data_IF_009712690017
#
_entry.id   IF_009712690017
#
_cell.length_a   1.000
_cell.length_b   1.000
_cell.length_c   1.000
_cell.angle_alpha   90.00
_cell.angle_beta   90.00
_cell.angle_gamma   90.00
#
_symmetry.space_group_name_H-M   'P 1'
#
loop_
_entity.id
_entity.type
_entity.pdbx_description
1 polymer ?
#
# COMPACT_ATOMS: atom_id res chain seq x y z
N UNK A 1 13.86 -1.52 -17.33
CA UNK A 1 12.92 -0.19 -17.02
C UNK A 1 11.37 -0.80 -16.89
N UNK A 2 10.45 -1.38 -17.85
CA UNK A 2 9.74 -2.20 -17.74
C UNK A 2 8.94 -3.15 -16.99
N UNK A 3 10.32 -3.94 -15.72
CA UNK A 3 9.50 -5.24 -15.20
C UNK A 3 9.37 -4.36 -13.85
N UNK A 4 9.09 -3.17 -13.42
CA UNK A 4 8.60 -2.87 -12.44
C UNK A 4 7.00 -3.04 -12.16
N UNK A 5 6.64 -3.05 -13.26
CA UNK A 5 5.03 -2.83 -13.19
C UNK A 5 4.37 -3.96 -13.97
N UNK A 6 5.43 -5.36 -14.35
CA UNK A 6 4.79 -6.53 -14.19
C UNK A 6 4.31 -7.07 -13.25
N UNK A 7 3.06 -6.42 -12.97
CA UNK A 7 2.18 -7.64 -11.75
C UNK A 7 2.06 -9.45 -12.37
N UNK A 8 1.85 -9.79 -11.00
CA UNK A 8 1.68 -11.24 -11.35
C UNK A 8 0.37 -11.27 -11.76
N UNK A 9 0.21 -12.97 -12.23
CA UNK A 9 -1.06 -13.36 -12.82
C UNK A 9 -2.44 -13.03 -12.15
N UNK A 10 -2.25 -11.94 -10.73
CA UNK A 10 -3.66 -11.14 -10.48
C UNK A 10 -3.51 -9.62 -11.08
N UNK A 11 -2.54 -9.37 -11.54
CA UNK A 11 -1.95 -8.06 -11.53
C UNK A 11 -1.62 -7.17 -10.79
N UNK A 12 -1.24 -8.06 -9.63
CA UNK A 12 -0.52 -7.21 -8.42
C UNK A 12 0.81 -6.80 -8.66
N UNK A 13 0.99 -5.44 -8.56
CA UNK A 13 2.51 -4.78 -8.43
C UNK A 13 3.19 -5.60 -6.93
N UNK A 14 4.69 -5.23 -7.71
CA UNK A 14 5.18 -5.50 -6.25
C UNK A 14 4.93 -4.69 -5.01
N UNK A 15 4.11 -3.64 -4.97
CA UNK A 15 3.72 -2.91 -3.66
C UNK A 15 2.66 -3.94 -3.20
N UNK A 16 1.32 -3.84 -4.24
CA UNK A 16 0.56 -5.27 -4.13
C UNK A 16 0.90 -6.68 -2.89
N UNK A 17 1.87 -6.65 -3.60
CA UNK A 17 2.40 -8.07 -2.48
C UNK A 17 3.32 -7.95 -1.29
N UNK A 18 4.09 -6.82 -0.87
CA UNK A 18 4.22 -6.17 -0.14
C UNK A 18 3.42 -6.10 0.99
N UNK A 19 2.27 -5.06 0.49
CA UNK A 19 1.35 -4.40 1.28
C UNK A 19 0.64 -6.21 1.73
N UNK A 20 0.39 -6.84 0.84
CA UNK A 20 -0.54 -8.13 1.48
C UNK A 20 0.30 -9.50 2.40
N UNK A 21 1.66 -8.88 3.29
CA UNK A 21 2.68 -9.36 3.66
C UNK A 21 3.73 -9.08 4.34
N UNK A 22 2.98 -8.04 5.69
CA UNK A 22 3.32 -7.39 6.78
C UNK A 22 4.53 -8.43 7.65
N UNK A 23 4.79 -9.65 7.98
CA UNK A 23 5.03 -10.32 8.34
C UNK A 23 6.75 -9.95 8.63
N UNK A 24 7.35 -9.28 7.71
CA UNK A 24 9.23 -9.21 7.42
C UNK A 24 8.76 -7.48 6.85
N UNK A 25 8.82 -6.61 7.52
CA UNK A 25 9.21 -5.41 7.14
C UNK A 25 9.75 -4.95 6.21
N UNK A 26 9.75 -4.93 4.94
CA UNK A 26 10.87 -4.56 3.91
C UNK A 26 10.71 -2.83 3.27
N UNK A 27 10.87 -2.28 4.69
CA UNK A 27 10.59 -0.58 4.59
C UNK A 27 11.44 -0.25 3.45
N UNK A 28 12.77 -0.78 3.62
CA UNK A 28 13.80 -0.13 2.28
C UNK A 28 13.61 -0.45 1.03
N UNK A 29 13.01 -1.31 0.89
CA UNK A 29 12.70 -1.76 -0.30
C UNK A 29 10.89 -1.02 -0.74
N UNK A 30 9.94 -0.79 0.08
CA UNK A 30 8.80 0.49 -0.25
C UNK A 30 9.66 1.85 -0.74
N UNK A 31 10.27 2.19 0.38
CA UNK A 31 11.10 3.39 0.51
C UNK A 31 11.86 3.72 -1.40
N UNK A 32 12.26 2.52 -2.22
CA UNK A 32 13.17 2.36 -3.00
C UNK A 32 12.27 2.70 -4.21
N UNK A 33 10.85 1.64 -3.90
CA UNK A 33 10.37 1.42 -5.28
C UNK A 33 9.70 2.82 -5.09
N UNK A 34 9.19 3.56 -4.24
CA UNK A 34 8.26 4.87 -4.04
C UNK A 34 8.99 5.79 -4.49
N UNK A 35 10.30 5.56 -4.29
CA UNK A 35 11.77 6.65 -4.90
C UNK A 35 11.99 6.73 -6.52
N UNK A 36 11.52 5.26 -6.73
CA UNK A 36 12.14 5.02 -8.85
C UNK A 36 10.78 5.32 -9.11
N UNK A 37 9.32 5.18 -8.73
CA UNK A 37 8.51 4.48 -9.55
C UNK A 37 7.44 5.15 -8.61
N UNK A 38 7.14 6.40 -8.17
CA UNK A 38 5.68 6.51 -7.22
C UNK A 38 5.15 6.25 -7.57
N UNK A 39 4.51 6.36 -9.18
CA UNK A 39 3.17 6.30 -9.98
C UNK A 39 2.82 4.56 -9.32
N UNK A 40 3.88 4.17 -8.63
CA UNK A 40 3.17 2.51 -8.39
C UNK A 40 2.22 2.16 -7.02
N UNK A 41 2.13 3.56 -6.45
CA UNK A 41 0.83 3.60 -5.90
C UNK A 41 -0.48 3.35 -5.92
N UNK A 42 -0.54 4.43 -7.27
CA UNK A 42 -1.71 4.39 -8.24
C UNK A 42 -2.69 3.08 -8.62
N UNK A 43 -1.27 1.96 -9.48
CA UNK A 43 -1.42 0.70 -10.15
C UNK A 43 -2.59 0.14 -9.07
N UNK A 44 -3.57 -0.71 -9.88
CA UNK A 44 -4.84 -1.21 -9.62
C UNK A 44 -4.04 -2.86 -9.90
N UNK A 45 -4.22 -3.79 -9.45
CA UNK A 45 -4.52 -5.37 -9.56
C UNK A 45 -6.00 -5.58 -10.59
N UNK A 46 -5.68 -6.60 -10.59
CA UNK A 46 -6.79 -7.03 -11.62
C UNK A 46 -8.32 -7.19 -10.98
N UNK A 47 -8.43 -7.04 -10.07
CA UNK A 47 -9.51 -6.97 -9.21
C UNK A 47 -10.06 -5.38 -8.88
N UNK A 48 -9.05 -4.44 -9.43
CA UNK A 48 -9.28 -2.64 -9.24
C UNK A 48 -9.08 -2.43 -7.67
N UNK A 49 -8.20 -2.86 -7.06
CA UNK A 49 -7.52 -2.96 -6.16
C UNK A 49 -6.14 -2.04 -6.03
N UNK A 50 -6.34 -1.10 -5.59
CA UNK A 50 -4.37 -0.25 -5.34
C UNK A 50 -4.46 -0.71 -3.76
N UNK A 51 -2.52 -0.88 -3.80
CA UNK A 51 -2.13 -1.40 -2.62
C UNK A 51 -2.63 -0.87 -1.11
N UNK A 52 -3.11 0.17 -1.48
CA UNK A 52 -3.94 0.30 -0.14
C UNK A 52 -5.17 -0.18 0.69
N UNK A 53 -5.79 -1.02 -0.36
CA UNK A 53 -6.70 -1.57 -0.19
C UNK A 53 -6.17 -2.91 0.68
N UNK A 54 -5.25 -3.51 0.20
CA UNK A 54 -4.61 -4.80 0.78
C UNK A 54 -4.11 -4.44 1.88
N UNK A 55 -3.57 -2.91 2.16
CA UNK A 55 -2.80 -3.29 3.73
C UNK A 55 -4.03 -2.88 4.63
N UNK A 56 -5.40 -2.47 4.20
CA UNK A 56 -6.64 -2.54 5.32
C UNK A 56 -7.28 -3.95 5.23
N UNK A 57 -7.63 -4.43 4.09
CA UNK A 57 -8.17 -5.71 4.38
C UNK A 57 -7.64 -7.03 5.50
N UNK A 58 -6.49 -6.89 5.64
CA UNK A 58 -5.85 -7.51 6.59
C UNK A 58 -5.47 -7.07 8.13
N UNK A 59 -5.98 -5.91 8.04
CA UNK A 59 -5.42 -5.26 9.15
C UNK A 59 -5.73 -5.38 11.24
N UNK A 60 -7.40 -6.62 10.64
CA UNK A 60 -7.61 -7.31 11.52
C UNK A 60 -6.80 -8.43 12.11
N UNK A 61 -6.14 -8.87 11.74
CA UNK A 61 -5.63 -10.20 11.90
C UNK A 61 -3.94 -9.43 12.11
N UNK A 62 -3.64 -8.22 12.27
CA UNK A 62 -2.06 -7.56 12.52
C UNK A 62 -1.78 -7.77 13.70
N UNK A 63 -0.54 -8.31 14.47
CA UNK A 63 0.11 -8.29 15.65
C UNK A 63 0.84 -7.09 16.02
N UNK A 64 1.14 -6.31 17.00
CA UNK A 64 1.22 -5.35 17.59
C UNK A 64 2.85 -4.63 16.56
N UNK A 65 3.48 -5.63 16.22
CA UNK A 65 4.95 -5.39 15.24
C UNK A 65 4.39 -5.11 13.29
N UNK A 66 3.24 -5.51 13.38
CA UNK A 66 2.57 -5.22 11.73
C UNK A 66 2.12 -4.20 11.83
N UNK A 67 1.43 -3.88 12.87
CA UNK A 67 0.39 -2.24 13.17
C UNK A 67 1.90 -1.26 12.89
N UNK A 68 2.50 -1.51 13.67
CA UNK A 68 4.13 -0.52 13.60
C UNK A 68 4.56 -0.21 12.26
N UNK A 69 4.38 -1.80 11.36
CA UNK A 69 4.66 -1.78 9.56
C UNK A 69 3.47 -1.40 9.20
N UNK A 70 2.44 -1.62 9.42
CA UNK A 70 1.24 -1.02 8.56
C UNK A 70 1.39 0.18 8.25
N UNK A 71 1.65 1.27 9.46
CA UNK A 71 1.39 2.42 9.60
C UNK A 71 2.79 2.94 9.01
N UNK A 72 3.54 2.99 9.22
CA UNK A 72 5.15 3.18 8.39
C UNK A 72 4.82 3.17 6.52
N UNK A 73 3.77 1.55 6.26
CA UNK A 73 3.98 1.42 4.62
C UNK A 73 3.03 2.77 4.26
N UNK A 74 1.64 3.14 5.16
CA UNK A 74 0.91 4.10 4.78
C UNK A 74 1.80 5.20 4.66
N UNK A 75 2.52 5.66 5.52
CA UNK A 75 3.13 6.90 5.35
C UNK A 75 4.45 7.27 4.53
N UNK A 76 4.99 5.95 3.74
CA UNK A 76 5.55 5.98 2.76
C UNK A 76 4.75 5.75 1.79
N UNK A 77 3.61 5.76 1.64
CA UNK A 77 2.45 5.75 0.17
C UNK A 77 2.06 7.12 0.73
N UNK A 78 1.96 7.34 1.14
CA UNK A 78 1.24 9.54 1.36
C UNK A 78 2.58 9.86 0.70
N UNK A 79 3.59 9.73 1.00
CA UNK A 79 4.77 10.60 0.89
C UNK A 79 4.96 10.32 -0.91
N UNK A 80 4.24 9.58 -1.25
CA UNK A 80 4.29 9.18 -2.63
C UNK A 80 3.47 10.09 -3.75
N UNK A 81 2.96 10.83 -2.94
CA UNK A 81 1.63 11.74 -3.61
C UNK A 81 0.46 11.10 -3.93
N UNK A 82 -0.02 9.90 -4.05
CA UNK A 82 -1.04 9.51 -4.60
C UNK A 82 -2.31 10.45 -5.22
N UNK A 83 -3.10 9.93 -6.49
CA UNK A 83 -3.81 10.79 -7.37
C UNK A 83 -5.16 10.59 -6.20
N UNK A 84 -5.41 11.62 -5.84
CA UNK A 84 -6.65 11.89 -5.14
C UNK A 84 -8.05 11.54 -6.18
N UNK A 85 -8.11 10.13 -6.85
CA UNK A 85 -9.31 9.46 -7.22
C UNK A 85 -10.39 8.79 -6.25
N UNK A 86 -11.64 8.94 -6.86
CA UNK A 86 -12.49 8.16 -5.95
C UNK A 86 -11.88 6.97 -5.26
N UNK A 87 -11.41 5.99 -6.18
CA UNK A 87 -10.76 5.33 -5.44
C UNK A 87 -9.52 5.04 -4.82
N UNK A 88 -9.13 6.05 -4.45
CA UNK A 88 -8.06 6.39 -3.42
C UNK A 88 -8.53 6.53 -1.81
N UNK A 89 -9.84 7.51 -2.24
CA UNK A 89 -10.94 8.30 -1.26
C UNK A 89 -11.30 6.60 -0.73
N UNK A 90 -11.96 6.27 -1.64
CA UNK A 90 -12.53 4.81 -0.82
C UNK A 90 -11.75 4.17 0.13
N UNK A 91 -10.43 3.50 -0.75
CA UNK A 91 -9.20 3.20 -0.42
C UNK A 91 -9.11 3.49 1.39
N UNK A 92 -9.04 4.70 1.60
CA UNK A 92 -8.32 5.55 2.78
C UNK A 92 -9.42 5.50 3.80
N UNK A 93 -11.06 5.25 3.48
CA UNK A 93 -12.19 5.43 4.17
C UNK A 93 -11.90 3.84 4.28
N UNK A 94 -11.80 2.73 3.86
CA UNK A 94 -11.76 1.50 4.23
C UNK A 94 -10.97 0.79 5.09
N UNK A 95 -9.67 2.02 5.28
CA UNK A 95 -8.76 1.66 6.11
C UNK A 95 -9.98 1.57 7.75
N UNK A 96 -8.68 0.82 8.76
CA UNK A 96 -9.73 0.89 10.05
C UNK A 96 -9.10 2.44 10.64
N UNK A 97 -10.15 2.75 11.95
CA UNK A 97 -10.40 4.02 12.15
C UNK A 97 -7.95 4.31 12.85
N UNK A 98 -7.93 3.62 13.54
CA UNK A 98 -6.26 4.03 14.05
C UNK A 98 -5.25 3.72 13.35
N UNK A 99 -5.31 3.48 11.64
CA UNK A 99 -4.56 3.82 10.58
C UNK A 99 -5.24 4.63 9.90
N UNK A 100 -6.73 5.27 9.36
CA UNK A 100 -6.94 5.68 8.33
C UNK A 100 -6.63 7.73 9.38
N UNK A 101 -6.85 7.28 10.44
CA UNK A 101 -6.07 8.65 11.53
C UNK A 101 -4.82 9.47 11.58
N UNK A 102 -3.87 8.37 11.06
CA UNK A 102 -2.73 8.42 10.57
C UNK A 102 -2.31 9.41 9.36
N UNK A 103 -3.51 9.18 8.34
CA UNK A 103 -3.48 9.86 6.57
C UNK A 103 -4.04 11.08 6.99
N UNK A 104 -4.34 12.10 8.19
CA UNK A 104 -4.73 12.78 8.45
C UNK A 104 -4.09 14.05 9.27
N UNK A 105 -2.96 13.63 9.51
CA UNK A 105 -2.05 14.31 10.54
C UNK A 105 -1.25 15.16 9.54
#
# INVERSE_FOLDING_TARGET
PESVYLGDVNGQTPLHLIFANLKYPKKDIVKLLVEKSSDLVNFKNSNNLLPLHILGKNADIYSDKQIDTAIAYLEIYLIAKPTATTEFIFALHALPNWLSNRAVQ
#
